data_IF_478846660740
#
_entry.id   IF_478846660740
#
_cell.length_a   1.000
_cell.length_b   1.000
_cell.length_c   1.000
_cell.angle_alpha   90.00
_cell.angle_beta   90.00
_cell.angle_gamma   90.00
#
_symmetry.space_group_name_H-M   'P 1'
#
loop_
_entity.id
_entity.type
_entity.pdbx_description
1 polymer ?
#
# COMPACT_ATOMS: atom_id res chain seq x y z
N UNK A 1 5.01 0.41 8.61
CA UNK A 1 5.96 -0.37 9.47
C UNK A 1 6.93 -1.67 8.41
N UNK A 2 6.41 -2.12 7.43
CA UNK A 2 6.90 -3.06 6.28
C UNK A 2 7.75 -2.43 5.73
N UNK A 3 7.76 -1.28 4.75
CA UNK A 3 8.49 -0.58 4.41
C UNK A 3 9.77 -0.21 5.41
N UNK A 4 9.42 0.49 7.01
CA UNK A 4 11.06 0.70 7.47
C UNK A 4 11.45 -1.00 7.87
N UNK A 5 10.95 -1.74 8.38
CA UNK A 5 11.45 -3.23 8.75
C UNK A 5 12.23 -3.70 7.61
N UNK A 6 11.72 -3.70 6.14
CA UNK A 6 12.65 -3.95 5.17
C UNK A 6 13.94 -3.09 4.90
N UNK A 7 13.58 -1.57 4.61
CA UNK A 7 15.01 -1.01 4.73
C UNK A 7 16.00 -1.31 5.79
N UNK A 8 15.48 -1.09 6.90
CA UNK A 8 16.54 -1.65 7.59
C UNK A 8 17.02 -2.71 7.82
N UNK A 9 16.68 -4.01 7.97
CA UNK A 9 16.75 -5.28 7.22
C UNK A 9 18.20 -5.29 5.83
N UNK A 10 18.05 -4.42 5.00
CA UNK A 10 18.53 -3.97 4.16
C UNK A 10 19.63 -3.66 4.49
N UNK A 11 19.75 -2.35 5.38
CA UNK A 11 20.77 -1.58 6.05
C UNK A 11 22.10 -3.07 6.86
N UNK A 12 21.37 -4.01 7.62
CA UNK A 12 21.85 -5.05 7.95
C UNK A 12 22.71 -5.92 7.41
N UNK A 13 22.82 -5.90 5.87
CA UNK A 13 22.91 -6.69 5.05
C UNK A 13 22.14 -7.92 4.16
N UNK A 14 20.89 -8.05 5.15
CA UNK A 14 20.40 -8.71 4.68
C UNK A 14 19.25 -8.63 3.55
N UNK A 15 18.93 -9.64 2.55
CA UNK A 15 18.25 -9.19 0.94
C UNK A 15 16.88 -9.20 1.51
N UNK A 16 16.21 -10.13 2.91
CA UNK A 16 15.01 -10.55 3.21
C UNK A 16 14.64 -10.05 4.05
N UNK A 17 13.37 -9.68 4.60
CA UNK A 17 12.96 -9.77 6.21
C UNK A 17 11.65 -10.18 6.67
N UNK A 18 11.21 -11.24 7.31
CA UNK A 18 10.11 -11.75 7.67
C UNK A 18 9.62 -10.68 8.46
N UNK A 19 9.67 -10.05 9.20
CA UNK A 19 9.20 -9.38 9.73
C UNK A 19 8.52 -8.22 9.48
N UNK A 20 8.78 -7.60 8.14
CA UNK A 20 8.64 -7.02 7.03
C UNK A 20 7.31 -7.36 6.45
N UNK A 21 7.21 -8.92 6.09
CA UNK A 21 6.42 -9.50 5.43
C UNK A 21 5.10 -9.97 6.30
N UNK A 22 5.87 -9.88 7.24
CA UNK A 22 4.22 -9.73 8.56
C UNK A 22 3.28 -8.92 8.60
N UNK A 23 4.26 -7.70 8.46
CA UNK A 23 3.76 -5.82 8.36
C UNK A 23 3.12 -5.49 7.46
N UNK A 24 3.52 -6.33 6.48
CA UNK A 24 2.77 -6.17 4.68
C UNK A 24 1.61 -7.10 4.98
N UNK A 25 1.57 -8.12 5.17
CA UNK A 25 0.33 -8.98 5.35
C UNK A 25 -0.34 -8.12 6.47
N UNK A 26 -0.50 -7.90 7.60
CA UNK A 26 -1.41 -6.93 8.38
C UNK A 26 -1.65 -5.60 7.68
N UNK A 27 -0.72 -5.03 6.80
CA UNK A 27 -1.40 -4.06 6.31
C UNK A 27 -2.39 -4.47 4.93
N UNK A 28 -2.25 -5.25 4.30
CA UNK A 28 -2.96 -5.60 3.33
C UNK A 28 -4.50 -6.05 3.83
N UNK A 29 -4.39 -6.91 4.95
CA UNK A 29 -5.65 -7.24 5.97
C UNK A 29 -6.39 -5.96 6.61
N UNK A 30 -5.61 -4.84 6.85
CA UNK A 30 -6.52 -3.79 7.36
C UNK A 30 -7.01 -3.13 6.43
N UNK A 31 -6.05 -3.08 5.52
CA UNK A 31 -6.73 -1.91 4.10
C UNK A 31 -8.10 -2.75 3.41
N UNK A 32 -7.96 -3.85 3.36
CA UNK A 32 -9.22 -4.83 2.81
C UNK A 32 -10.24 -4.62 4.15
N UNK A 33 -10.32 -4.67 5.43
CA UNK A 33 -10.66 -4.21 6.16
C UNK A 33 -11.55 -2.71 5.89
N UNK A 34 -11.00 -1.68 5.51
CA UNK A 34 -11.27 -0.52 5.14
C UNK A 34 -12.26 -0.13 4.18
N UNK A 35 -11.64 -1.37 3.25
CA UNK A 35 -12.88 -1.17 1.89
C UNK A 35 -13.87 -1.43 1.90
N UNK A 36 -13.98 -2.19 3.11
CA UNK A 36 -15.33 -2.93 3.26
C UNK A 36 -16.43 -1.67 3.87
N UNK A 37 -15.88 -0.71 4.28
CA UNK A 37 -16.77 0.30 4.74
C UNK A 37 -17.06 1.49 3.38
N UNK A 38 -17.40 1.84 2.80
CA UNK A 38 -18.24 2.85 1.65
C UNK A 38 -17.73 3.97 2.01
N UNK A 39 -17.35 4.87 3.27
CA UNK A 39 -17.30 5.67 3.36
C UNK A 39 -15.91 6.11 3.96
N UNK A 40 -15.10 4.82 3.77
CA UNK A 40 -13.89 5.22 4.47
C UNK A 40 -12.97 4.10 3.08
N UNK A 41 -13.48 3.52 2.03
CA UNK A 41 -12.81 2.99 1.46
C UNK A 41 -12.23 3.84 0.05
N UNK A 42 -12.93 5.21 0.17
CA UNK A 42 -11.99 6.17 -0.96
C UNK A 42 -11.34 7.55 0.12
N UNK A 43 -11.01 7.58 1.33
CA UNK A 43 -10.07 8.10 2.33
C UNK A 43 -8.63 8.29 1.92
N UNK A 44 -8.32 8.96 1.94
CA UNK A 44 -6.60 9.33 2.13
C UNK A 44 -6.00 8.60 2.66
N UNK A 45 -6.77 7.89 3.80
CA UNK A 45 -5.73 6.67 4.87
C UNK A 45 -5.59 5.47 3.79
N UNK A 46 -6.58 5.21 3.09
CA UNK A 46 -6.56 4.00 2.30
C UNK A 46 -5.89 4.28 0.88
N UNK A 47 -5.18 5.72 0.49
CA UNK A 47 -4.99 5.91 -0.68
C UNK A 47 -3.67 5.64 -0.06
N UNK A 48 -2.56 6.47 0.98
CA UNK A 48 -1.64 6.51 1.44
C UNK A 48 -1.08 4.68 1.84
N UNK A 49 -2.41 3.93 2.69
CA UNK A 49 -1.67 2.89 2.79
C UNK A 49 -1.33 1.87 1.43
N UNK A 50 -2.10 1.80 0.11
CA UNK A 50 -1.81 1.53 -1.28
C UNK A 50 -0.68 1.69 -1.42
N UNK A 51 -0.22 3.52 -1.47
CA UNK A 51 0.85 3.55 -1.94
C UNK A 51 1.94 3.02 -0.98
N UNK A 52 2.29 2.95 0.61
CA UNK A 52 3.19 2.29 1.07
C UNK A 52 3.50 0.84 0.72
N UNK A 53 1.70 0.12 0.29
CA UNK A 53 2.40 -1.19 0.11
C UNK A 53 2.96 -1.02 -1.94
N UNK A 54 2.23 -0.74 -2.50
CA UNK A 54 3.17 -0.65 -4.01
C UNK A 54 4.91 0.33 -3.68
N UNK A 55 5.25 0.75 -2.85
CA UNK A 55 6.84 1.17 -2.88
C UNK A 55 7.48 -0.02 -2.25
N UNK A 56 6.46 -0.70 -1.25
CA UNK A 56 7.24 -1.70 -0.63
C UNK A 56 7.61 -2.79 -1.95
N UNK A 57 6.37 -3.08 -2.69
CA UNK A 57 6.53 -4.16 -3.67
C UNK A 57 7.68 -3.67 -4.41
N UNK A 58 7.66 -2.74 -5.24
CA UNK A 58 8.64 -1.62 -5.85
C UNK A 58 10.10 -2.39 -5.68
N UNK A 59 10.26 -2.52 -4.36
CA UNK A 59 12.01 -2.44 -3.78
C UNK A 59 11.90 -3.87 -3.49
N UNK A 60 11.16 -4.27 -3.08
CA UNK A 60 11.64 -5.82 -2.18
C UNK A 60 10.45 -6.98 -2.33
N UNK A 61 9.28 -6.20 -3.10
CA UNK A 61 7.76 -7.68 -3.74
C UNK A 61 8.07 -8.12 -4.76
N UNK A 62 7.28 -8.27 -5.28
CA UNK A 62 6.80 -8.99 -6.86
C UNK A 62 6.51 -8.34 -7.86
N UNK A 63 6.89 -8.27 -9.02
CA UNK A 63 5.89 -7.65 -10.02
C UNK A 63 4.27 -7.97 -10.09
N UNK A 64 4.06 -9.11 -9.66
CA UNK A 64 2.73 -10.11 -9.69
C UNK A 64 1.90 -8.91 -8.78
N UNK A 65 2.49 -9.03 -7.19
CA UNK A 65 1.95 -7.74 -6.34
C UNK A 65 2.50 -6.92 -6.92
N UNK A 66 3.09 -6.10 -7.42
CA UNK A 66 2.78 -4.25 -7.42
C UNK A 66 1.45 -4.64 -8.72
N UNK A 67 1.32 -5.21 -9.08
CA UNK A 67 0.57 -5.07 -10.82
C UNK A 67 -1.10 -5.24 -9.69
N UNK A 68 -1.21 -6.09 -8.93
CA UNK A 68 -2.46 -6.32 -7.87
C UNK A 68 -2.34 -4.66 -7.09
N UNK A 69 -1.61 -4.55 -6.53
CA UNK A 69 -1.72 -3.65 -5.46
C UNK A 69 -1.72 -1.58 -6.52
N UNK A 70 -1.26 -2.25 -7.85
CA UNK A 70 -1.46 -1.10 -9.06
C UNK A 70 -2.67 -0.84 -9.47
N UNK A 71 -3.18 -2.02 -9.40
CA UNK A 71 -4.91 -2.40 -10.11
C UNK A 71 -5.93 -1.45 -8.81
N UNK A 72 -5.34 -1.91 -7.61
CA UNK A 72 -6.09 -1.28 -6.34
C UNK A 72 -6.35 0.09 -6.46
N UNK A 73 -5.00 0.72 -6.68
CA UNK A 73 -4.82 2.44 -6.60
C UNK A 73 -5.71 2.63 -7.70
N UNK A 74 -5.73 2.43 -9.28
CA UNK A 74 -5.79 2.87 -10.05
C UNK A 74 -7.63 2.63 -9.77
N UNK A 75 -8.21 1.80 -9.24
CA UNK A 75 -9.66 1.54 -8.88
C UNK A 75 -9.88 2.99 -7.69
N UNK A 76 -9.21 3.23 -6.98
CA UNK A 76 -9.42 3.99 -5.49
C UNK A 76 -9.74 5.13 -6.38
N UNK A 77 -8.44 5.27 -7.47
CA UNK A 77 -8.57 7.11 -7.83
C UNK A 77 -9.96 7.44 -8.34
N UNK A 78 -9.97 6.56 -9.55
CA UNK A 78 -11.25 6.38 -10.17
C UNK A 78 -12.65 6.65 -9.04
N UNK A 79 -12.75 5.78 -8.21
CA UNK A 79 -13.95 5.97 -7.37
C UNK A 79 -13.50 7.32 -6.24
N UNK A 80 -12.43 7.79 -6.36
CA UNK A 80 -12.37 9.09 -5.94
C UNK A 80 -12.83 10.40 -6.93
N UNK A 81 -13.08 10.19 -8.49
CA UNK A 81 -13.40 11.30 -8.97
C UNK A 81 -12.16 11.60 -9.84
N UNK A 82 -11.39 10.20 -9.89
CA UNK A 82 -10.09 10.61 -10.85
C UNK A 82 -8.76 11.11 -10.26
N UNK A 83 -7.98 11.58 -10.56
CA UNK A 83 -6.60 12.37 -10.49
C UNK A 83 -6.60 13.69 -10.07
N UNK A 84 -7.60 14.21 -10.58
CA UNK A 84 -8.18 15.55 -10.26
C UNK A 84 -8.80 15.82 -8.87
N UNK A 85 -9.37 14.65 -8.49
CA UNK A 85 -9.66 14.50 -6.83
C UNK A 85 -9.08 15.16 -6.38
N UNK A 86 -7.80 14.80 -6.51
CA UNK A 86 -6.36 14.91 -5.55
C UNK A 86 -6.20 15.88 -4.92
N UNK A 87 -6.32 16.98 -6.11
CA UNK A 87 -5.52 18.51 -5.43
C UNK A 87 -7.48 19.36 -4.77
N UNK A 88 -7.80 18.73 -4.56
CA UNK A 88 -8.96 18.82 -3.43
C UNK A 88 -8.98 18.52 -1.95
N UNK A 89 -7.84 17.86 -1.31
CA UNK A 89 -7.38 17.59 -0.49
C UNK A 89 -7.38 18.68 0.86
N UNK A 90 -7.97 18.98 1.48
CA UNK A 90 -8.26 20.52 2.51
C UNK A 90 -7.57 20.02 3.31
#
# INVERSE_FOLDING_TARGET
>A
MALSAAHLSRMQGFSQSEVALEFKSEAVRIVQLWMQDPERAVSDNVLAAILRLLTFERYWGTEAEWIIHHKGLMNLLEARGGIAALSRSH
#
